data_IF_358820992588
#
_entry.id   IF_358820992588
#
_cell.length_a   1.000
_cell.length_b   1.000
_cell.length_c   1.000
_cell.angle_alpha   90.00
_cell.angle_beta   90.00
_cell.angle_gamma   90.00
#
_symmetry.space_group_name_H-M   'P 1'
#
loop_
_entity.id
_entity.type
_entity.pdbx_description
1 polymer ?
#
# COMPACT_ATOMS: atom_id res chain seq x y z
N UNK A 1 -16.90 -0.36 3.95
CA UNK A 1 -15.41 -1.33 4.37
C UNK A 1 -14.16 0.02 4.23
N UNK A 2 -14.11 0.96 4.13
CA UNK A 2 -13.41 2.11 4.35
C UNK A 2 -12.61 2.39 5.34
N UNK A 3 -12.56 2.10 6.71
CA UNK A 3 -12.42 2.53 7.98
C UNK A 3 -11.91 1.90 8.75
N UNK A 4 -11.07 1.52 8.19
CA UNK A 4 -9.53 0.85 9.31
C UNK A 4 -8.65 0.61 8.09
N UNK A 5 -7.64 1.28 7.92
CA UNK A 5 -6.63 1.65 7.43
C UNK A 5 -5.51 1.00 6.55
N UNK A 6 -6.62 0.15 5.70
CA UNK A 6 -6.26 -1.01 4.36
C UNK A 6 -6.33 -0.41 3.92
N UNK A 7 -4.72 -0.34 2.81
CA UNK A 7 -4.62 0.02 1.77
C UNK A 7 -5.64 -0.90 0.50
N UNK A 8 -6.19 -0.36 -0.18
CA UNK A 8 -6.72 -0.84 -1.96
C UNK A 8 -5.68 -0.54 -2.86
N UNK A 9 -4.80 -1.48 -2.28
CA UNK A 9 -4.06 -1.44 -3.96
C UNK A 9 -4.46 -2.13 -5.07
N UNK A 10 -4.17 -1.81 -6.69
CA UNK A 10 -4.56 -2.68 -7.71
C UNK A 10 -3.25 -2.89 -8.26
N UNK A 11 -3.39 -3.89 -8.83
CA UNK A 11 -1.97 -4.91 -9.86
C UNK A 11 -1.98 -4.00 -11.21
N UNK A 12 -0.84 -3.16 -11.43
CA UNK A 12 -0.95 -2.70 -12.90
C UNK A 12 -0.91 -3.64 -14.30
N UNK A 13 -0.31 -5.03 -13.74
CA UNK A 13 -0.68 -6.35 -14.69
C UNK A 13 -1.21 -7.50 -13.78
N UNK A 14 -2.47 -8.00 -14.67
CA UNK A 14 -2.87 -9.08 -13.53
C UNK A 14 -1.99 -10.53 -13.72
N UNK A 15 -0.92 -10.14 -14.49
CA UNK A 15 0.21 -11.32 -14.23
C UNK A 15 0.62 -11.35 -13.29
N UNK A 16 1.33 -10.24 -12.48
CA UNK A 16 1.47 -10.03 -11.69
C UNK A 16 1.30 -10.95 -10.08
N UNK A 17 0.02 -11.15 -10.57
CA UNK A 17 -0.68 -12.06 -9.32
C UNK A 17 -0.34 -13.62 -9.30
N UNK A 18 0.14 -13.92 -10.59
CA UNK A 18 0.56 -15.54 -10.55
C UNK A 18 1.47 -15.64 -10.00
N UNK A 19 2.82 -14.29 -9.32
CA UNK A 19 3.54 -14.46 -9.10
C UNK A 19 4.12 -14.69 -7.53
N UNK A 20 3.10 -14.21 -7.37
CA UNK A 20 2.34 -14.49 -5.55
C UNK A 20 2.56 -15.41 -5.07
N UNK A 21 3.24 -16.16 -4.46
CA UNK A 21 2.91 -17.41 -3.19
C UNK A 21 2.40 -17.09 -2.01
N UNK A 22 1.65 -18.07 -1.23
CA UNK A 22 1.13 -17.54 -0.41
C UNK A 22 2.33 -17.71 0.81
N UNK A 23 3.17 -18.06 0.78
CA UNK A 23 4.90 -18.06 1.87
C UNK A 23 5.40 -16.57 2.11
N UNK A 24 5.36 -15.72 0.70
CA UNK A 24 5.59 -14.51 0.44
C UNK A 24 5.66 -13.63 1.71
N UNK A 25 6.79 -12.76 1.79
CA UNK A 25 6.76 -11.62 2.19
C UNK A 25 6.66 -10.52 1.35
N UNK A 26 5.73 -9.61 1.44
CA UNK A 26 5.19 -8.12 1.34
C UNK A 26 5.74 -7.31 1.67
N UNK A 27 6.92 -6.54 0.96
CA UNK A 27 7.24 -5.42 1.02
C UNK A 27 6.66 -4.22 0.27
N UNK A 28 6.44 -2.98 0.83
CA UNK A 28 6.06 -1.98 -0.27
C UNK A 28 7.25 -0.75 0.00
N UNK A 29 7.19 -0.49 -1.64
CA UNK A 29 8.46 0.59 -1.71
C UNK A 29 7.77 1.98 -2.17
N UNK A 30 8.17 3.18 -1.81
CA UNK A 30 7.40 3.98 -1.99
C UNK A 30 6.28 4.90 -1.11
N UNK A 31 6.54 3.73 -0.21
CA UNK A 31 5.02 4.62 0.73
C UNK A 31 5.47 6.68 1.19
N UNK A 32 6.77 6.45 1.55
CA UNK A 32 7.52 8.27 1.61
C UNK A 32 7.34 9.05 0.76
N UNK A 33 7.40 8.48 -0.61
CA UNK A 33 7.01 9.44 -1.83
C UNK A 33 5.73 9.22 -2.64
N UNK A 34 4.77 8.34 -2.04
CA UNK A 34 3.57 8.70 -1.85
C UNK A 34 2.63 9.58 -1.96
N UNK A 35 1.84 9.97 -3.29
CA UNK A 35 1.05 10.75 -3.63
C UNK A 35 0.58 10.33 -4.91
N UNK A 36 -0.53 11.23 -5.21
CA UNK A 36 -1.84 10.61 -5.55
C UNK A 36 -2.07 10.87 -7.22
N UNK A 37 -1.93 9.66 -8.57
CA UNK A 37 -1.88 8.97 -9.42
C UNK A 37 -0.24 8.87 -9.90
N UNK A 38 0.66 8.51 -8.73
CA UNK A 38 1.90 8.03 -8.56
C UNK A 38 1.97 5.92 -7.89
N UNK A 39 2.07 5.21 -9.31
CA UNK A 39 2.29 3.83 -8.83
C UNK A 39 2.91 3.84 -7.75
N UNK A 40 2.86 2.81 -7.35
CA UNK A 40 3.60 1.88 -5.47
C UNK A 40 4.37 0.64 -6.59
N UNK A 41 5.46 0.64 -6.02
CA UNK A 41 6.03 -0.86 -6.01
C UNK A 41 6.42 -1.86 -4.95
N UNK A 42 5.30 -2.91 -5.05
CA UNK A 42 5.27 -3.78 -4.04
C UNK A 42 6.42 -5.05 -4.43
N UNK A 43 7.46 -5.23 -3.32
CA UNK A 43 8.53 -5.98 -3.80
C UNK A 43 7.90 -7.62 -2.68
N UNK A 44 7.98 -8.64 -3.55
CA UNK A 44 7.51 -10.24 -3.59
C UNK A 44 8.70 -10.86 -2.89
N UNK A 45 9.06 -11.26 -2.06
CA UNK A 45 9.81 -11.37 -1.32
C UNK A 45 9.78 -13.44 -1.33
N UNK A 46 9.94 -13.99 -1.81
CA UNK A 46 10.00 -15.62 -1.86
C UNK A 46 10.69 -16.27 -0.47
N UNK A 47 9.95 -17.29 -0.12
CA UNK A 47 10.58 -18.36 1.14
C UNK A 47 11.95 -18.67 0.71
N UNK A 48 12.49 -19.00 -0.70
CA UNK A 48 13.60 -19.37 -1.44
C UNK A 48 15.04 -18.39 -1.87
N UNK A 49 14.18 -17.11 -1.33
CA UNK A 49 15.38 -16.43 -1.35
C UNK A 49 15.21 -15.29 -2.66
N UNK A 50 14.44 -15.34 -3.46
CA UNK A 50 14.37 -15.08 -4.99
C UNK A 50 13.18 -13.74 -4.10
N UNK A 51 13.20 -12.68 -5.32
CA UNK A 51 12.30 -11.70 -4.77
C UNK A 51 12.07 -11.00 -6.43
N UNK A 52 10.30 -10.89 -6.08
CA UNK A 52 9.91 -10.35 -7.32
C UNK A 52 9.44 -8.72 -7.28
N UNK A 53 9.21 -8.03 -8.14
CA UNK A 53 8.91 -6.26 -7.92
C UNK A 53 7.87 -6.25 -8.65
N UNK A 54 6.53 -5.96 -7.97
CA UNK A 54 5.44 -5.62 -9.24
C UNK A 54 4.94 -3.99 -8.82
N UNK A 55 4.24 -3.16 -9.42
CA UNK A 55 3.95 -2.41 -9.86
C UNK A 55 2.85 -2.60 -9.42
N UNK A 56 2.05 -1.47 -8.51
CA UNK A 56 0.54 -1.60 -8.00
C UNK A 56 -0.07 -0.22 -8.49
N UNK A 57 -1.29 0.43 -8.55
CA UNK A 57 -2.06 1.49 -9.19
C UNK A 57 -2.59 1.24 -7.56
N UNK A 58 -3.18 2.66 -7.55
CA UNK A 58 -4.36 3.36 -6.26
C UNK A 58 -4.76 4.44 -6.64
N UNK A 59 -6.12 4.60 -6.23
CA UNK A 59 -6.75 5.60 -6.36
C UNK A 59 -6.77 6.53 -4.96
N UNK A 60 -6.16 6.64 -4.16
CA UNK A 60 -5.66 7.22 -3.24
C UNK A 60 -5.68 9.17 -3.36
N UNK A 61 -6.47 9.97 -2.99
CA UNK A 61 -5.70 11.15 -3.06
C UNK A 61 -4.93 11.87 -2.08
N UNK A 62 -5.16 13.21 -1.96
CA UNK A 62 -4.21 13.28 -1.13
C UNK A 62 -4.38 13.24 0.39
N UNK A 63 -5.53 13.53 0.67
CA UNK A 63 -5.85 13.54 2.21
C UNK A 63 -6.39 11.95 2.49
N UNK A 64 -6.50 10.83 1.67
CA UNK A 64 -6.14 9.65 2.55
C UNK A 64 -5.28 9.59 2.39
N UNK A 65 -3.52 9.73 1.41
CA UNK A 65 -2.25 9.62 1.55
C UNK A 65 -1.96 10.06 3.15
N UNK A 66 -2.24 11.14 3.42
CA UNK A 66 -2.04 11.94 4.52
C UNK A 66 -2.35 10.90 6.11
N UNK A 67 -3.57 10.43 5.74
CA UNK A 67 -4.04 9.27 6.81
C UNK A 67 -3.51 8.11 7.19
N UNK A 68 -2.98 8.11 5.79
CA UNK A 68 -1.90 6.54 5.76
C UNK A 68 -0.78 6.87 6.52
N UNK A 69 -0.48 7.65 6.27
CA UNK A 69 1.22 8.55 6.85
C UNK A 69 1.28 8.13 7.96
N UNK A 70 -0.25 9.54 8.52
CA UNK A 70 0.41 9.51 9.86
C UNK A 70 0.04 7.98 10.96
N UNK A 71 -0.25 7.03 10.26
CA UNK A 71 -0.43 5.55 11.24
C UNK A 71 -1.67 5.23 11.19
N UNK A 72 -2.79 5.45 9.85
CA UNK A 72 -3.63 5.07 10.06
C UNK A 72 -5.09 6.40 9.88
N UNK A 73 -5.90 6.55 9.59
CA UNK A 73 -7.03 7.40 9.84
C UNK A 73 -8.08 7.39 11.24
N UNK A 74 -7.61 6.85 12.32
CA UNK A 74 -7.59 6.42 13.25
C UNK A 74 -7.05 7.89 14.39
N UNK A 75 -5.34 8.01 13.88
CA UNK A 75 -4.53 8.94 14.34
C UNK A 75 -4.67 9.94 14.06
N UNK A 76 -5.30 10.67 13.42
CA UNK A 76 -5.76 11.96 12.68
C UNK A 76 -7.34 12.08 12.96
N UNK A 77 -8.16 11.26 12.87
CA UNK A 77 -9.39 11.71 13.93
C UNK A 77 -9.60 11.56 15.20
N UNK A 78 -8.37 11.44 15.53
CA UNK A 78 -8.63 11.28 17.19
C UNK A 78 -7.55 12.40 17.54
N UNK A 79 -6.76 12.81 16.42
CA UNK A 79 -6.56 14.62 16.52
C UNK A 79 -7.35 15.62 16.33
N UNK A 80 -8.06 15.31 15.40
CA UNK A 80 -9.25 16.50 14.80
C UNK A 80 -10.16 16.35 16.22
N UNK A 81 -10.52 15.06 16.62
CA UNK A 81 -11.54 15.22 17.26
C UNK A 81 -12.02 15.25 18.93
N UNK A 82 -9.99 15.40 19.16
CA UNK A 82 -9.91 15.71 20.38
C UNK A 82 -9.58 17.70 20.90
N UNK A 83 -10.02 18.04 19.77
CA UNK A 83 -9.73 19.61 20.43
C UNK A 83 -11.52 20.38 20.31
#
# INVERSE_FOLDING_TARGET
LKKQGMLALTFADKNDYEKIQEDDTIDIEGLTSFAPGEPLTVVLQHADGSSDRITVNHTYNQQQIEWFKAGGALNIIRKQVAG
#
